data_IF_339268848720
#
_entry.id   IF_339268848720
#
_cell.length_a   1.000
_cell.length_b   1.000
_cell.length_c   1.000
_cell.angle_alpha   90.00
_cell.angle_beta   90.00
_cell.angle_gamma   90.00
#
_symmetry.space_group_name_H-M   'P 1'
#
loop_
_entity.id
_entity.type
_entity.pdbx_description
1 polymer ?
#
# COMPACT_ATOMS: atom_id res chain seq x y z
N UNK A 1 2.93 12.03 -13.82
CA UNK A 1 3.57 12.91 -14.92
C UNK A 1 3.41 13.76 -15.16
N UNK A 2 1.73 13.84 -15.43
CA UNK A 2 1.40 15.05 -16.05
C UNK A 2 1.27 16.72 -15.24
N UNK A 3 0.70 16.17 -14.31
CA UNK A 3 0.63 17.55 -12.67
C UNK A 3 1.84 17.35 -12.64
N UNK A 4 3.19 16.56 -12.54
CA UNK A 4 4.49 17.08 -12.56
C UNK A 4 5.07 18.02 -13.67
N UNK A 5 4.63 17.87 -14.66
CA UNK A 5 4.72 18.77 -15.90
C UNK A 5 4.32 20.27 -15.63
N UNK A 6 2.96 19.97 -14.81
CA UNK A 6 2.49 21.32 -14.72
C UNK A 6 3.45 22.17 -13.74
N UNK A 7 3.59 21.33 -12.71
CA UNK A 7 4.16 22.30 -11.72
C UNK A 7 5.79 22.33 -12.01
N UNK A 8 6.27 21.71 -13.16
CA UNK A 8 7.69 22.92 -13.70
C UNK A 8 7.39 23.71 -14.34
N UNK A 9 6.47 23.93 -14.87
CA UNK A 9 5.79 24.80 -15.89
C UNK A 9 5.89 26.01 -15.22
N UNK A 10 4.68 26.20 -14.01
CA UNK A 10 4.71 26.64 -13.20
C UNK A 10 6.13 27.62 -12.33
N UNK A 11 7.04 26.49 -11.86
CA UNK A 11 8.70 26.61 -11.72
C UNK A 11 9.33 27.18 -12.88
N UNK A 12 8.92 27.74 -13.74
CA UNK A 12 9.97 27.97 -14.60
C UNK A 12 10.89 26.63 -15.11
N UNK A 13 10.71 25.70 -14.59
CA UNK A 13 11.72 24.71 -15.12
C UNK A 13 11.05 23.90 -16.21
N UNK A 14 11.23 24.66 -17.24
CA UNK A 14 10.93 23.80 -18.73
C UNK A 14 12.01 24.48 -20.09
N UNK A 15 11.56 24.09 -21.18
CA UNK A 15 12.43 24.95 -22.11
C UNK A 15 11.36 26.11 -22.04
N UNK A 16 12.33 27.15 -22.95
CA UNK A 16 11.60 28.60 -23.28
C UNK A 16 10.24 28.02 -23.79
N UNK A 17 9.99 27.07 -25.34
CA UNK A 17 8.60 26.76 -25.58
C UNK A 17 7.66 26.49 -24.44
N UNK A 18 7.70 26.02 -23.49
CA UNK A 18 7.10 25.17 -22.61
C UNK A 18 6.35 26.52 -21.62
N UNK A 19 7.07 28.21 -21.36
CA UNK A 19 7.12 28.59 -20.68
C UNK A 19 6.16 29.38 -21.07
N UNK A 20 5.16 29.80 -19.82
CA UNK A 20 3.57 30.34 -19.88
C UNK A 20 3.05 29.59 -20.29
N UNK A 21 2.58 28.21 -20.70
CA UNK A 21 1.73 27.28 -21.30
C UNK A 21 0.54 26.72 -20.57
N UNK A 22 -0.62 27.07 -20.65
CA UNK A 22 -1.44 26.68 -19.53
C UNK A 22 -2.16 24.90 -19.53
N UNK A 23 -1.67 23.91 -18.43
CA UNK A 23 -2.07 22.99 -18.79
C UNK A 23 -3.92 22.39 -18.42
N UNK A 24 -4.80 22.29 -19.35
CA UNK A 24 -6.08 21.77 -18.72
C UNK A 24 -6.21 20.66 -19.27
N UNK A 25 -7.10 20.41 -18.11
CA UNK A 25 -7.64 18.50 -17.83
C UNK A 25 -9.42 18.47 -18.76
N UNK A 26 -9.25 17.58 -19.65
CA UNK A 26 -10.75 17.51 -20.52
C UNK A 26 -11.29 15.87 -19.61
N UNK A 27 -12.43 16.79 -18.56
CA UNK A 27 -13.43 15.85 -18.07
C UNK A 27 -14.49 15.83 -18.71
N UNK A 28 -13.96 14.10 -18.57
CA UNK A 28 -15.13 13.19 -20.04
C UNK A 28 -16.42 13.09 -19.19
N UNK A 29 -16.21 13.03 -17.82
CA UNK A 29 -17.52 13.09 -17.06
C UNK A 29 -18.60 13.59 -17.37
N UNK A 30 -18.32 15.36 -17.25
CA UNK A 30 -18.74 16.51 -16.89
C UNK A 30 -19.11 17.10 -18.52
N UNK A 31 -18.14 16.33 -19.48
CA UNK A 31 -18.84 16.58 -21.00
C UNK A 31 -20.17 15.94 -21.13
N UNK A 32 -20.34 14.67 -20.52
CA UNK A 32 -21.43 13.15 -20.88
C UNK A 32 -22.37 13.75 -20.27
N UNK A 33 -22.16 13.94 -18.74
CA UNK A 33 -23.31 15.14 -17.69
C UNK A 33 -24.19 15.66 -18.34
N UNK A 34 -25.64 14.61 -18.18
CA UNK A 34 -26.85 15.50 -18.90
C UNK A 34 -26.89 15.64 -20.49
N UNK A 35 -25.98 15.31 -21.33
CA UNK A 35 -26.11 15.37 -22.81
C UNK A 35 -26.91 13.88 -23.02
N UNK A 36 -28.51 14.08 -22.27
CA UNK A 36 -29.55 13.35 -22.83
C UNK A 36 -29.46 13.41 -24.39
N UNK A 37 -29.48 14.51 -24.78
CA UNK A 37 -30.36 15.11 -26.05
C UNK A 37 -28.63 15.19 -27.21
N UNK A 38 -29.13 13.96 -28.38
CA UNK A 38 -27.93 14.26 -29.59
C UNK A 38 -27.65 14.80 -29.97
N UNK A 39 -26.59 15.52 -29.88
CA UNK A 39 -25.80 16.71 -30.62
C UNK A 39 -25.30 17.75 -29.11
N UNK A 40 -25.53 17.56 -27.83
CA UNK A 40 -25.45 18.33 -26.55
C UNK A 40 -23.60 18.12 -26.40
N UNK A 41 -23.04 17.00 -26.33
CA UNK A 41 -21.99 16.51 -26.20
C UNK A 41 -20.96 17.02 -27.26
N UNK A 42 -21.51 16.98 -28.30
CA UNK A 42 -20.70 17.40 -29.73
C UNK A 42 -20.90 18.86 -29.28
N UNK A 43 -21.81 19.18 -29.37
CA UNK A 43 -21.22 20.79 -29.04
C UNK A 43 -20.52 21.39 -28.15
N UNK A 44 -20.41 20.45 -26.64
CA UNK A 44 -19.58 21.08 -25.49
C UNK A 44 -18.30 20.82 -25.74
N UNK A 45 -18.22 19.92 -26.39
CA UNK A 45 -16.52 19.29 -27.22
C UNK A 45 -15.79 19.96 -28.32
N UNK A 46 -17.04 20.51 -28.97
CA UNK A 46 -16.73 21.53 -29.94
C UNK A 46 -16.18 23.39 -29.15
N UNK A 47 -17.03 23.66 -28.64
CA UNK A 47 -17.02 24.50 -27.65
C UNK A 47 -15.44 24.72 -26.68
N UNK A 48 -14.85 23.57 -26.23
CA UNK A 48 -13.67 23.29 -25.84
C UNK A 48 -12.84 23.54 -26.51
N UNK A 49 -12.69 23.27 -27.76
CA UNK A 49 -11.93 22.79 -29.16
C UNK A 49 -11.83 24.32 -29.67
N UNK A 50 -12.59 25.46 -29.58
CA UNK A 50 -12.57 26.78 -29.90
C UNK A 50 -12.23 27.33 -28.82
N UNK A 51 -12.66 27.20 -28.05
CA UNK A 51 -11.40 27.78 -26.60
C UNK A 51 -10.89 27.64 -26.99
N UNK A 52 -9.89 26.64 -26.79
CA UNK A 52 -8.16 26.36 -27.09
C UNK A 52 -7.84 26.68 -28.28
N UNK A 53 -8.37 26.88 -28.95
CA UNK A 53 -7.70 27.43 -30.84
C UNK A 53 -7.82 29.10 -30.11
N UNK A 54 -8.52 29.33 -29.45
CA UNK A 54 -9.16 30.73 -29.64
C UNK A 54 -8.00 31.77 -28.13
N UNK A 55 -7.93 31.13 -27.57
CA UNK A 55 -6.72 31.00 -25.86
C UNK A 55 -5.55 32.17 -26.81
N UNK A 56 -5.44 33.37 -26.09
CA UNK A 56 -4.02 34.07 -26.26
C UNK A 56 -3.09 33.32 -25.64
N UNK A 57 -2.99 32.42 -24.53
CA UNK A 57 -2.16 31.51 -23.96
C UNK A 57 -2.10 30.33 -24.57
N UNK A 58 -1.04 29.78 -25.09
CA UNK A 58 -1.22 27.99 -25.62
C UNK A 58 -1.10 27.42 -24.31
N UNK A 59 -2.46 26.13 -24.65
CA UNK A 59 -2.83 25.63 -24.14
C UNK A 59 -2.60 24.07 -24.16
N UNK A 60 -2.30 23.27 -23.78
CA UNK A 60 -2.23 22.03 -23.91
C UNK A 60 -2.88 21.10 -23.09
N UNK A 61 -3.93 20.29 -24.18
CA UNK A 61 -5.09 19.59 -23.10
C UNK A 61 -4.38 18.02 -22.57
N UNK A 62 -4.98 18.05 -21.55
CA UNK A 62 -4.77 16.78 -21.30
C UNK A 62 -6.19 16.00 -21.06
N UNK A 63 -6.09 14.44 -21.50
CA UNK A 63 -7.01 13.26 -21.47
C UNK A 63 -7.09 12.41 -20.98
N UNK A 64 -7.11 12.84 -19.58
CA UNK A 64 -7.29 11.18 -18.62
C UNK A 64 -8.13 10.00 -19.18
N UNK A 65 -7.51 8.80 -19.38
CA UNK A 65 -8.61 7.50 -19.95
C UNK A 65 -9.02 7.80 -21.39
N UNK A 66 -8.11 8.41 -22.05
CA UNK A 66 -8.18 8.61 -23.92
C UNK A 66 -8.99 7.71 -24.42
N UNK A 67 -9.16 6.61 -24.14
CA UNK A 67 -9.71 5.16 -24.76
C UNK A 67 -11.40 5.87 -24.75
N UNK A 68 -11.75 6.53 -23.63
CA UNK A 68 -13.00 6.61 -23.31
C UNK A 68 -13.41 7.94 -24.61
N UNK A 69 -13.17 8.27 -24.86
CA UNK A 69 -13.39 9.40 -26.77
C UNK A 69 -13.31 8.31 -27.46
N UNK A 70 -12.99 7.04 -27.37
CA UNK A 70 -13.32 6.17 -29.15
C UNK A 70 -14.79 5.33 -28.59
N UNK A 71 -14.58 4.97 -27.40
CA UNK A 71 -16.22 4.46 -26.89
C UNK A 71 -17.43 5.40 -26.76
N UNK A 72 -16.99 6.54 -26.39
CA UNK A 72 -18.09 7.42 -25.91
C UNK A 72 -19.15 7.69 -27.23
N UNK A 73 -19.81 6.85 -27.99
CA UNK A 73 -20.89 6.71 -29.23
C UNK A 73 -21.38 5.83 -29.54
N UNK A 74 -20.71 3.88 -28.97
CA UNK A 74 -21.45 3.24 -28.92
C UNK A 74 -22.99 3.06 -28.58
N UNK A 75 -23.87 4.02 -28.33
CA UNK A 75 -25.20 3.72 -28.73
C UNK A 75 -25.78 4.28 -30.23
N UNK A 76 -26.48 3.03 -30.69
CA UNK A 76 -26.56 3.33 -32.79
C UNK A 76 -26.69 5.03 -32.98
N UNK A 77 -25.95 5.06 -33.48
CA UNK A 77 -25.91 6.73 -34.05
C UNK A 77 -25.20 7.66 -33.47
N UNK A 78 -24.59 7.45 -32.40
CA UNK A 78 -23.67 8.63 -31.80
C UNK A 78 -21.61 9.26 -32.70
N UNK A 79 -21.64 10.41 -32.79
CA UNK A 79 -20.21 10.65 -33.36
C UNK A 79 -19.40 10.21 -32.45
N UNK A 80 -18.24 9.45 -33.04
CA UNK A 80 -17.24 9.31 -32.04
C UNK A 80 -16.60 10.67 -31.41
N UNK A 81 -16.09 10.78 -29.95
CA UNK A 81 -15.89 11.77 -29.94
C UNK A 81 -14.48 12.51 -30.72
N UNK A 82 -13.93 11.20 -30.71
CA UNK A 82 -12.19 10.92 -31.46
C UNK A 82 -12.31 11.28 -32.93
N UNK A 83 -13.79 11.50 -33.66
CA UNK A 83 -14.08 11.90 -34.90
C UNK A 83 -13.99 13.72 -34.81
N UNK A 84 -14.04 14.42 -34.04
CA UNK A 84 -14.53 15.72 -33.33
C UNK A 84 -12.61 16.25 -33.26
N UNK A 85 -12.03 15.09 -32.83
CA UNK A 85 -10.69 15.14 -32.43
C UNK A 85 -10.15 15.46 -33.52
N UNK A 86 -9.81 14.24 -34.19
CA UNK A 86 -9.17 13.95 -35.54
C UNK A 86 -9.14 15.56 -36.47
N UNK A 87 -9.95 15.90 -36.74
CA UNK A 87 -9.58 17.20 -37.64
C UNK A 87 -8.60 18.58 -36.73
N UNK A 88 -8.59 18.65 -35.97
CA UNK A 88 -7.87 19.85 -35.05
C UNK A 88 -6.41 19.29 -34.89
N UNK A 89 -6.11 17.82 -33.91
CA UNK A 89 -5.25 17.11 -34.23
C UNK A 89 -4.38 16.91 -35.20
N UNK A 90 -5.01 16.86 -36.71
CA UNK A 90 -4.56 16.48 -38.08
C UNK A 90 -4.13 18.08 -38.23
N UNK A 91 -4.47 19.22 -38.20
CA UNK A 91 -3.64 20.47 -38.32
C UNK A 91 -2.95 20.80 -37.26
N UNK A 92 -2.60 19.90 -36.16
CA UNK A 92 -1.98 20.82 -35.06
C UNK A 92 -2.31 22.19 -34.48
N UNK A 93 -3.89 22.22 -34.67
CA UNK A 93 -4.52 23.44 -33.86
C UNK A 93 -4.83 23.12 -31.92
N UNK A 94 -4.66 21.57 -31.94
CA UNK A 94 -4.49 21.06 -30.43
C UNK A 94 -3.22 20.65 -30.33
N UNK A 95 -2.82 20.77 -29.42
CA UNK A 95 -1.41 20.25 -28.12
C UNK A 95 -2.19 19.09 -27.10
N UNK A 96 -1.68 17.78 -27.07
CA UNK A 96 -2.73 17.02 -26.67
C UNK A 96 -1.80 16.06 -26.22
N UNK A 97 -1.93 16.14 -24.78
CA UNK A 97 -1.08 14.67 -23.76
C UNK A 97 -2.73 13.98 -23.59
N UNK A 98 -2.38 12.58 -23.78
CA UNK A 98 -3.58 11.17 -23.47
C UNK A 98 -2.67 10.54 -22.98
N UNK A 99 -3.72 9.88 -21.60
CA UNK A 99 -3.10 8.99 -20.92
C UNK A 99 -3.83 7.54 -21.25
N UNK A 100 -3.45 6.42 -21.49
CA UNK A 100 -4.48 5.35 -21.20
C UNK A 100 -3.69 3.91 -21.51
N UNK A 101 -3.75 2.72 -20.90
CA UNK A 101 -3.38 1.90 -20.92
C UNK A 101 -3.28 0.81 -22.08
N UNK A 102 -1.77 -0.21 -22.04
CA UNK A 102 -1.42 -0.76 -22.72
C UNK A 102 -2.53 -1.46 -23.85
N UNK A 103 -3.36 -2.16 -22.94
CA UNK A 103 -4.36 -2.69 -23.53
C UNK A 103 -5.46 -2.18 -24.39
N UNK A 104 -6.01 -1.06 -24.13
CA UNK A 104 -6.96 -0.04 -24.47
C UNK A 104 -5.91 0.58 -25.65
N UNK A 105 -4.43 1.11 -25.30
CA UNK A 105 -3.46 1.50 -26.08
C UNK A 105 -4.09 0.51 -27.76
N UNK A 106 -3.92 -0.90 -28.05
CA UNK A 106 -3.77 -1.56 -29.27
C UNK A 106 -5.14 -1.80 -28.94
N UNK A 107 -6.20 -1.79 -28.04
CA UNK A 107 -7.65 -2.09 -28.42
C UNK A 107 -8.50 -1.00 -29.50
N UNK A 108 -8.01 0.27 -29.43
CA UNK A 108 -8.21 1.44 -29.74
C UNK A 108 -7.60 2.23 -30.59
N UNK A 109 -6.63 2.75 -30.03
CA UNK A 109 -5.31 3.69 -30.88
C UNK A 109 -4.73 3.22 -31.69
N UNK A 110 -4.41 1.96 -31.37
CA UNK A 110 -3.36 1.20 -32.89
C UNK A 110 -4.33 0.96 -33.78
N UNK A 111 -5.39 0.53 -33.82
CA UNK A 111 -6.11 -0.40 -34.85
C UNK A 111 -6.91 1.33 -35.68
N UNK A 112 -6.91 2.64 -35.26
CA UNK A 112 -6.82 3.87 -35.83
C UNK A 112 -6.27 4.62 -36.86
N UNK A 113 -6.05 4.65 -37.85
CA UNK A 113 -4.55 4.96 -38.30
C UNK A 113 -4.57 6.73 -38.73
N UNK A 114 -5.78 7.14 -38.31
CA UNK A 114 -6.08 8.52 -38.18
C UNK A 114 -5.39 9.15 -36.52
N UNK A 115 -5.99 8.49 -35.59
CA UNK A 115 -5.29 8.44 -33.95
C UNK A 115 -3.51 7.85 -34.06
N UNK A 116 -3.40 6.98 -34.71
CA UNK A 116 -1.94 6.78 -34.29
C UNK A 116 -1.07 7.10 -35.08
N UNK A 117 -1.44 7.99 -36.06
CA UNK A 117 -0.35 8.59 -36.73
C UNK A 117 -0.01 10.16 -36.24
N UNK A 118 -0.68 10.79 -35.28
CA UNK A 118 -1.04 11.85 -34.58
C UNK A 118 -0.66 11.86 -32.98
N UNK A 119 -1.21 10.32 -32.51
CA UNK A 119 -0.22 9.97 -31.09
C UNK A 119 0.95 9.36 -31.09
N UNK A 120 2.32 9.77 -30.50
CA UNK A 120 3.33 9.43 -30.27
C UNK A 120 3.41 8.69 -29.03
N UNK A 121 3.38 7.46 -29.17
CA UNK A 121 3.58 6.93 -28.26
C UNK A 121 4.91 6.71 -26.78
N UNK A 122 4.41 7.17 -25.79
CA UNK A 122 5.67 6.88 -24.81
C UNK A 122 5.28 5.98 -23.53
N UNK A 123 5.86 5.04 -24.08
CA UNK A 123 5.80 4.23 -22.75
C UNK A 123 6.48 4.40 -21.27
N UNK A 124 5.34 4.14 -20.36
CA UNK A 124 5.77 3.97 -19.01
C UNK A 124 5.64 3.20 -17.84
N UNK A 125 6.84 2.69 -17.65
CA UNK A 125 7.60 1.27 -16.97
C UNK A 125 6.75 1.22 -16.22
N UNK A 126 6.46 0.43 -15.12
CA UNK A 126 6.13 0.37 -13.83
C UNK A 126 7.32 0.15 -13.02
N UNK A 127 7.64 1.17 -11.97
CA UNK A 127 8.79 1.62 -11.33
C UNK A 127 9.36 0.28 -10.92
N UNK A 128 10.38 0.51 -10.30
CA UNK A 128 11.38 -0.58 -9.25
C UNK A 128 10.83 -0.54 -8.09
N UNK A 129 11.11 -1.31 -7.08
CA UNK A 129 10.79 -1.19 -5.83
C UNK A 129 11.79 -0.19 -5.06
N UNK A 130 13.02 -0.34 -5.49
CA UNK A 130 13.75 1.25 -5.16
C UNK A 130 13.14 2.90 -5.74
N UNK A 131 12.65 2.62 -6.66
CA UNK A 131 11.88 3.70 -7.51
C UNK A 131 10.95 4.28 -6.50
N UNK A 132 9.77 3.54 -6.48
CA UNK A 132 8.85 3.46 -5.84
C UNK A 132 8.83 3.73 -4.19
N UNK A 133 10.20 2.98 -3.42
CA UNK A 133 10.12 4.06 -2.14
C UNK A 133 10.51 5.31 -1.82
N UNK A 134 11.08 5.63 -3.28
CA UNK A 134 11.42 7.29 -3.22
C UNK A 134 10.04 8.01 -3.55
N UNK A 135 9.27 7.52 -4.08
CA UNK A 135 8.08 7.94 -4.44
C UNK A 135 7.11 7.93 -2.89
N UNK A 136 7.09 6.54 -2.16
CA UNK A 136 6.51 6.77 -1.18
C UNK A 136 7.40 7.94 -0.15
N UNK A 137 8.34 7.86 0.10
CA UNK A 137 9.19 9.26 0.79
C UNK A 137 8.46 10.25 0.70
N UNK A 138 8.52 10.44 -0.65
CA UNK A 138 8.03 11.98 -1.24
C UNK A 138 6.22 11.95 -0.71
N UNK A 139 5.57 11.08 0.04
CA UNK A 139 4.10 10.97 -0.13
C UNK A 139 3.78 11.07 1.64
N UNK A 140 4.76 10.29 2.48
CA UNK A 140 5.40 10.29 3.90
C UNK A 140 4.81 11.21 4.42
N UNK A 141 4.97 12.20 4.31
CA UNK A 141 4.37 13.95 5.18
C UNK A 141 2.77 13.91 5.30
N UNK A 142 2.11 13.56 3.72
CA UNK A 142 1.33 13.66 3.45
C UNK A 142 0.06 12.59 4.22
N UNK A 143 0.67 11.60 4.76
CA UNK A 143 0.23 10.31 4.97
C UNK A 143 0.19 10.69 6.43
N UNK A 144 1.30 10.61 7.04
CA UNK A 144 1.47 11.18 8.61
C UNK A 144 0.82 12.02 8.95
N UNK A 145 0.46 12.97 8.01
CA UNK A 145 -0.41 14.38 8.62
C UNK A 145 -1.95 13.70 8.79
N UNK A 146 -2.28 13.24 7.50
CA UNK A 146 -3.85 12.34 7.29
C UNK A 146 -4.03 11.75 8.23
N UNK A 147 -3.18 10.29 8.94
CA UNK A 147 -3.42 9.57 10.01
C UNK A 147 -3.43 9.62 11.07
N UNK A 148 -2.38 10.80 11.40
CA UNK A 148 -1.79 11.57 12.57
C UNK A 148 -0.91 10.01 13.65
N UNK A 149 -0.15 9.63 12.51
CA UNK A 149 1.08 8.65 12.46
C UNK A 149 1.98 8.56 12.11
N UNK A 150 3.08 8.16 12.47
CA UNK A 150 4.66 8.06 12.03
C UNK A 150 5.26 7.15 10.99
N UNK A 151 5.56 7.08 10.13
CA UNK A 151 6.09 6.11 9.20
C UNK A 151 7.55 6.04 9.49
N UNK A 152 8.41 4.68 9.63
CA UNK A 152 9.44 4.22 9.90
C UNK A 152 9.85 4.26 8.39
N UNK A 153 11.24 4.74 7.82
CA UNK A 153 11.62 4.34 6.22
C UNK A 153 11.77 2.66 6.27
N UNK A 154 11.72 1.86 7.31
CA UNK A 154 11.36 0.38 7.33
C UNK A 154 10.23 -0.25 6.41
N UNK A 155 8.91 0.63 7.09
CA UNK A 155 8.02 0.58 6.61
C UNK A 155 7.63 0.90 5.13
N UNK A 156 8.02 2.05 4.42
CA UNK A 156 8.37 2.69 3.14
C UNK A 156 9.00 1.60 2.00
N UNK A 157 9.97 0.91 3.17
CA UNK A 157 10.51 -0.29 1.82
C UNK A 157 10.44 -1.39 2.22
N UNK A 158 9.52 -1.55 3.25
CA UNK A 158 9.09 -3.24 3.22
C UNK A 158 7.55 -2.78 2.71
N UNK A 159 6.67 -2.29 2.32
CA UNK A 159 5.61 -1.89 1.31
C UNK A 159 5.95 -1.51 0.06
N UNK A 160 6.97 -1.37 -0.40
CA UNK A 160 7.37 -1.38 -2.09
C UNK A 160 8.26 -3.28 -2.13
N UNK A 161 8.71 -3.38 -1.40
CA UNK A 161 9.49 -4.71 -1.47
C UNK A 161 8.60 -5.65 -1.32
N UNK A 162 7.85 -6.11 -0.53
CA UNK A 162 6.82 -6.90 -0.14
C UNK A 162 5.41 -6.78 -0.95
N UNK A 163 5.15 -6.04 -1.35
CA UNK A 163 3.85 -5.07 -2.34
C UNK A 163 3.90 -6.13 -3.99
N UNK A 164 5.75 -5.85 -4.10
CA UNK A 164 5.76 -6.14 -5.05
C UNK A 164 6.21 -8.17 -5.30
N UNK A 165 6.59 -8.33 -4.13
CA UNK A 165 6.54 -9.92 -4.21
C UNK A 165 5.39 -10.53 -3.72
N UNK A 166 4.34 -9.99 -3.43
CA UNK A 166 3.16 -11.12 -2.70
C UNK A 166 2.05 -10.44 -3.30
N UNK A 167 2.12 -9.51 -3.91
CA UNK A 167 0.64 -8.82 -4.32
C UNK A 167 0.68 -8.88 -5.99
N UNK A 168 0.27 -10.07 -6.55
CA UNK A 168 -0.28 -10.05 -8.36
C UNK A 168 -1.19 -9.27 -8.17
N UNK A 169 -1.30 -8.95 -10.03
CA UNK A 169 -2.38 -8.38 -10.40
C UNK A 169 -2.75 -6.84 -10.38
N UNK A 170 -1.80 -6.35 -9.24
CA UNK A 170 -1.62 -4.59 -9.36
C UNK A 170 -0.26 -4.40 -9.84
N UNK A 171 -0.26 -3.18 -9.89
CA UNK A 171 1.60 -2.09 -10.14
C UNK A 171 1.91 -1.32 -9.27
N UNK A 172 3.04 -0.70 -9.22
CA UNK A 172 3.90 0.15 -7.95
C UNK A 172 3.69 1.06 -9.26
N UNK A 173 3.42 2.36 -8.19
CA UNK A 173 3.45 2.18 -7.27
C UNK A 173 2.54 2.19 -6.21
N UNK A 174 1.23 1.63 -6.65
CA UNK A 174 -0.39 1.93 -6.21
C UNK A 174 -0.40 1.03 -5.18
N UNK A 175 -0.43 -0.63 -5.34
CA UNK A 175 -0.46 -1.25 -4.57
C UNK A 175 0.45 -1.03 -3.50
N UNK A 176 1.63 -0.22 -3.55
CA UNK A 176 2.36 -0.12 -2.23
C UNK A 176 1.82 0.97 -1.59
N UNK A 177 1.47 2.45 -2.14
CA UNK A 177 0.44 3.06 -1.67
C UNK A 177 -0.08 2.52 -0.68
N UNK A 178 -1.81 1.56 -1.38
CA UNK A 178 -2.57 1.25 -0.63
C UNK A 178 -2.64 0.29 0.41
N UNK A 179 -1.19 -0.70 0.48
CA UNK A 179 -0.64 -1.02 1.83
C UNK A 179 -0.38 -0.36 2.82
N UNK A 180 0.76 0.93 2.38
CA UNK A 180 0.89 2.42 3.33
C UNK A 180 -0.25 2.73 4.03
N UNK A 181 -1.55 3.23 3.50
CA UNK A 181 -2.50 3.49 3.80
C UNK A 181 -3.20 2.51 4.85
N UNK A 182 -3.06 1.41 3.92
CA UNK A 182 -4.17 0.54 4.96
C UNK A 182 -3.16 0.51 6.63
N UNK A 183 -2.17 0.20 6.31
CA UNK A 183 -1.24 -0.09 7.61
C UNK A 183 -1.30 1.29 8.39
N UNK A 184 -0.98 2.77 8.24
CA UNK A 184 -1.56 3.60 8.82
C UNK A 184 -2.81 3.82 9.41
N UNK A 185 -3.96 3.28 8.90
CA UNK A 185 -5.18 3.35 8.89
C UNK A 185 -5.52 2.67 10.34
N UNK A 186 -4.64 1.61 10.52
CA UNK A 186 -4.82 0.39 11.48
C UNK A 186 -4.24 0.87 12.32
N UNK A 187 -2.99 1.32 12.25
CA UNK A 187 -2.37 1.44 13.84
C UNK A 187 -3.15 3.13 14.75
N UNK A 188 -3.90 4.04 13.36
CA UNK A 188 -4.88 4.79 14.09
C UNK A 188 -5.78 4.71 14.92
N UNK A 189 -6.62 3.98 14.12
CA UNK A 189 -7.25 2.41 14.62
C UNK A 189 -7.35 2.47 15.88
N UNK A 190 -5.98 1.36 15.97
CA UNK A 190 -5.56 0.88 17.47
C UNK A 190 -5.00 1.37 18.39
N UNK A 191 -5.09 3.15 18.49
CA UNK A 191 -4.74 4.24 19.07
C UNK A 191 -6.43 4.55 19.77
N UNK A 192 -7.35 4.58 19.26
CA UNK A 192 -8.82 4.30 19.37
C UNK A 192 -9.58 3.78 19.61
N UNK A 193 -9.40 2.55 19.12
CA UNK A 193 -10.11 1.29 19.51
C UNK A 193 -9.25 0.46 20.46
N UNK A 194 -10.37 -0.53 21.37
CA UNK A 194 -9.50 -1.31 22.28
C UNK A 194 -8.79 -2.87 21.49
N UNK A 195 -8.08 -3.09 21.78
CA UNK A 195 -7.17 -4.02 21.61
C UNK A 195 -8.10 -5.36 21.29
N UNK A 196 -7.77 -6.42 20.21
CA UNK A 196 -8.57 -7.45 19.75
C UNK A 196 -9.08 -8.75 20.91
N UNK A 197 -8.01 -8.72 21.51
CA UNK A 197 -7.69 -9.48 22.81
C UNK A 197 -8.74 -8.95 23.96
N UNK A 198 -9.05 -7.42 24.54
CA UNK A 198 -9.82 -7.22 25.21
C UNK A 198 -10.86 -6.99 24.60
N UNK A 199 -11.20 -6.99 23.92
CA UNK A 199 -12.79 -7.10 22.60
C UNK A 199 -12.89 -8.49 22.87
N UNK A 200 -12.59 -9.64 22.96
CA UNK A 200 -12.74 -10.63 22.68
C UNK A 200 -13.02 -11.33 24.14
N UNK A 201 -12.16 -10.87 25.40
CA UNK A 201 -12.16 -10.87 26.72
C UNK A 201 -13.98 -10.33 26.99
N UNK A 202 -13.93 -8.83 26.92
CA UNK A 202 -15.38 -8.61 26.74
C UNK A 202 -16.47 -9.13 26.28
N UNK A 203 -16.71 -9.60 25.11
CA UNK A 203 -17.39 -10.64 24.20
C UNK A 203 -18.07 -11.59 25.37
N UNK A 204 -16.62 -12.49 25.56
CA UNK A 204 -16.61 -13.47 26.47
C UNK A 204 -17.62 -12.91 28.00
N UNK A 205 -17.25 -12.23 28.53
CA UNK A 205 -17.92 -11.61 29.73
C UNK A 205 -19.50 -11.62 29.61
N UNK A 206 -19.47 -10.78 28.41
CA UNK A 206 -21.05 -10.38 28.10
C UNK A 206 -21.71 -11.64 27.82
N UNK A 207 -20.94 -12.54 26.82
CA UNK A 207 -21.92 -13.81 27.09
C UNK A 207 -22.38 -14.86 28.34
N UNK A 208 -21.01 -14.60 29.27
CA UNK A 208 -21.49 -15.54 30.82
C UNK A 208 -22.44 -15.06 31.53
N UNK A 209 -22.14 -13.60 31.46
CA UNK A 209 -23.24 -12.57 32.11
C UNK A 209 -24.62 -12.78 32.11
N UNK A 210 -25.02 -13.09 30.80
CA UNK A 210 -26.10 -13.31 30.40
C UNK A 210 -26.70 -14.72 30.69
N UNK A 211 -25.33 -15.94 30.79
CA UNK A 211 -25.50 -17.23 31.19
C UNK A 211 -25.92 -16.84 32.32
N UNK A 212 -25.69 -16.33 33.67
CA UNK A 212 -25.71 -15.96 34.87
C UNK A 212 -27.12 -15.64 35.28
N UNK A 213 -27.29 -14.36 34.51
CA UNK A 213 -28.70 -13.99 35.01
C UNK A 213 -30.01 -14.90 34.57
N UNK A 214 -29.49 -15.71 33.37
CA UNK A 214 -30.39 -16.66 33.08
C UNK A 214 -30.72 -17.50 34.19
N UNK A 215 -29.68 -18.30 34.50
CA UNK A 215 -29.32 -19.11 35.80
C UNK A 215 -29.88 -18.48 37.18
N UNK A 216 -29.77 -17.33 37.10
CA UNK A 216 -30.09 -16.85 38.65
C UNK A 216 -32.04 -16.51 38.18
N UNK A 217 -32.58 -16.46 37.15
CA UNK A 217 -33.47 -16.05 36.63
C UNK A 217 -34.51 -17.70 36.61
N UNK A 218 -34.17 -18.67 36.71
CA UNK A 218 -34.69 -20.01 36.57
C UNK A 218 -34.70 -20.67 37.92
N UNK A 219 -33.38 -20.23 38.86
CA UNK A 219 -33.50 -20.38 40.70
C UNK A 219 -34.90 -19.37 40.96
N UNK A 220 -34.91 -18.02 40.51
CA UNK A 220 -36.18 -17.57 41.33
C UNK A 220 -37.48 -18.52 41.13
N UNK A 221 -37.61 -18.92 39.98
CA UNK A 221 -38.22 -19.86 39.15
C UNK A 221 -39.02 -20.99 40.17
N UNK A 222 -38.09 -21.50 40.86
CA UNK A 222 -37.42 -22.81 41.62
C UNK A 222 -37.42 -23.80 40.36
N UNK A 223 -36.87 -23.29 39.85
CA UNK A 223 -36.20 -24.70 39.19
C UNK A 223 -35.00 -25.43 39.57
N UNK A 224 -34.50 -26.70 38.86
CA UNK A 224 -33.25 -27.05 39.62
C UNK A 224 -32.10 -26.67 39.15
N UNK A 225 -30.71 -26.12 39.94
CA UNK A 225 -29.75 -25.75 39.09
C UNK A 225 -28.80 -26.30 39.44
N UNK A 226 -27.81 -26.40 38.34
CA UNK A 226 -26.55 -27.42 38.24
C UNK A 226 -25.68 -26.30 39.20
N UNK A 227 -25.86 -26.34 40.39
CA UNK A 227 -24.50 -25.85 41.51
C UNK A 227 -22.89 -25.65 41.23
N UNK A 228 -22.41 -27.08 40.25
CA UNK A 228 -21.42 -27.07 39.95
C UNK A 228 -21.36 -26.12 38.68
N UNK A 229 -21.65 -26.19 37.35
CA UNK A 229 -21.89 -25.39 36.70
C UNK A 229 -21.74 -23.94 37.13
N UNK A 230 -22.95 -23.27 38.05
CA UNK A 230 -22.72 -22.15 38.87
C UNK A 230 -21.28 -21.67 39.74
N UNK A 231 -20.65 -22.35 39.97
CA UNK A 231 -19.60 -22.25 40.83
C UNK A 231 -18.55 -22.18 40.15
N UNK A 232 -18.34 -22.97 38.27
CA UNK A 232 -17.47 -23.12 37.37
C UNK A 232 -17.78 -21.61 36.36
N UNK A 233 -19.00 -20.92 36.42
CA UNK A 233 -19.03 -19.97 36.00
C UNK A 233 -19.12 -19.01 36.69
N UNK A 234 -19.32 -18.11 37.98
CA UNK A 234 -18.68 -17.10 38.83
C UNK A 234 -17.04 -17.40 38.78
N UNK A 235 -16.56 -18.50 39.15
CA UNK A 235 -15.27 -18.94 38.87
C UNK A 235 -13.79 -17.58 37.79
N UNK A 236 -15.26 -18.23 36.33
CA UNK A 236 -14.89 -17.81 35.23
C UNK A 236 -14.85 -16.55 35.15
N UNK A 237 -16.00 -16.10 35.36
CA UNK A 237 -16.20 -14.51 34.97
C UNK A 237 -15.55 -13.55 36.25
N UNK A 238 -14.84 -14.24 37.22
CA UNK A 238 -13.63 -13.35 37.93
C UNK A 238 -12.39 -13.04 37.14
N UNK A 239 -11.90 -14.57 36.69
CA UNK A 239 -10.96 -14.76 36.06
C UNK A 239 -11.26 -13.56 34.67
N UNK A 240 -11.92 -13.51 33.52
CA UNK A 240 -12.38 -12.83 32.95
C UNK A 240 -12.22 -11.60 33.23
N UNK A 241 -12.78 -10.76 34.32
CA UNK A 241 -13.05 -9.31 34.55
C UNK A 241 -11.17 -9.32 35.17
N UNK A 242 -10.92 -9.82 35.90
CA UNK A 242 -9.27 -9.55 36.23
C UNK A 242 -8.83 -9.32 35.16
N UNK A 243 -8.62 -10.17 33.74
CA UNK A 243 -8.14 -10.13 32.62
C UNK A 243 -8.07 -8.76 32.16
N UNK A 244 -9.63 -8.69 31.85
CA UNK A 244 -10.43 -7.34 31.58
C UNK A 244 -9.71 -6.25 31.77
N UNK A 245 -9.82 -5.77 33.33
CA UNK A 245 -8.74 -4.97 33.73
C UNK A 245 -7.54 -4.45 33.65
N UNK A 246 -6.91 -5.44 34.08
CA UNK A 246 -5.50 -5.44 33.49
C UNK A 246 -5.01 -4.89 32.04
N UNK A 247 -5.68 -6.03 30.67
CA UNK A 247 -5.43 -5.76 29.39
C UNK A 247 -6.11 -3.98 29.58
N UNK A 248 -6.96 -3.30 29.88
CA UNK A 248 -7.38 -2.57 29.64
C UNK A 248 -6.38 -0.94 30.46
N UNK A 249 -6.06 -1.42 31.35
CA UNK A 249 -5.08 -0.40 32.19
C UNK A 249 -3.82 -0.64 31.54
N UNK A 250 -3.68 -1.51 30.65
CA UNK A 250 -2.02 -1.58 30.14
C UNK A 250 -2.27 -0.94 29.06
N UNK A 251 -3.61 -1.27 27.81
CA UNK A 251 -3.68 -0.47 27.24
C UNK A 251 -3.76 0.92 26.67
N UNK A 252 -4.16 1.17 28.37
CA UNK A 252 -4.66 2.87 28.68
C UNK A 252 -3.26 3.48 28.93
N UNK A 253 -2.11 2.86 29.77
CA UNK A 253 -1.19 3.21 29.94
C UNK A 253 0.30 3.28 28.54
N UNK A 254 0.19 2.15 27.72
CA UNK A 254 0.75 2.59 26.27
C UNK A 254 0.15 3.22 25.42
N UNK A 255 -1.36 3.76 25.28
CA UNK A 255 -1.75 4.62 24.88
C UNK A 255 -1.43 5.78 25.28
N UNK A 256 -1.22 6.67 26.46
CA UNK A 256 -1.01 7.87 26.79
C UNK A 256 0.61 8.12 26.59
N UNK A 257 1.37 7.17 26.61
CA UNK A 257 2.76 6.93 26.46
C UNK A 257 3.14 7.59 24.98
N UNK A 258 2.54 6.77 23.95
CA UNK A 258 2.53 6.87 22.50
C UNK A 258 1.62 8.16 22.41
N UNK A 259 0.74 8.82 22.63
CA UNK A 259 0.14 10.24 22.33
C UNK A 259 1.09 11.25 23.00
N UNK A 260 1.91 11.31 24.06
CA UNK A 260 2.94 12.23 24.50
C UNK A 260 3.91 11.67 23.46
N UNK A 261 4.15 10.53 22.90
CA UNK A 261 5.54 10.94 22.12
C UNK A 261 5.30 11.40 20.71
N UNK A 262 4.50 11.10 20.36
CA UNK A 262 3.41 12.15 19.21
C UNK A 262 3.36 13.39 19.33
N UNK A 263 2.99 13.93 20.17
CA UNK A 263 3.00 15.45 20.33
C UNK A 263 4.65 16.07 20.57
N UNK A 264 5.51 15.04 21.01
CA UNK A 264 7.12 15.54 21.27
C UNK A 264 7.37 15.24 19.70
N UNK A 265 7.29 14.47 19.35
CA UNK A 265 7.40 14.52 17.53
C UNK A 265 6.92 15.45 16.76
N UNK A 266 5.63 15.90 17.29
CA UNK A 266 5.49 16.67 16.07
C UNK A 266 5.77 18.29 16.39
N UNK A 267 5.88 18.46 17.68
CA UNK A 267 6.97 19.67 18.24
C UNK A 267 8.33 19.95 17.26
N UNK A 268 9.20 18.50 17.85
CA UNK A 268 10.09 18.61 17.20
C UNK A 268 10.35 18.75 15.65
N UNK A 269 9.34 18.08 14.53
CA UNK A 269 9.12 18.54 12.71
C UNK A 269 8.65 19.88 13.03
N UNK A 270 7.81 20.40 13.94
CA UNK A 270 7.67 22.22 13.46
C UNK A 270 8.47 22.71 13.59
N UNK A 271 9.50 22.72 14.47
CA UNK A 271 10.56 23.60 14.80
C UNK A 271 11.64 23.64 13.61
N UNK A 272 12.16 21.86 13.11
CA UNK A 272 12.82 21.68 11.87
C UNK A 272 11.98 22.74 10.81
N UNK A 273 11.21 22.71 10.67
CA UNK A 273 10.17 23.63 9.10
C UNK A 273 10.33 24.90 9.46
N UNK A 274 10.19 25.49 10.39
CA UNK A 274 10.90 27.03 11.18
C UNK A 274 12.07 27.40 10.81
N UNK A 275 13.12 26.50 10.68
CA UNK A 275 14.76 27.06 10.51
C UNK A 275 14.98 26.52 9.03
N UNK A 276 14.47 26.09 8.56
CA UNK A 276 14.41 26.05 6.89
C UNK A 276 13.47 26.85 6.22
N UNK A 277 12.58 27.30 6.75
CA UNK A 277 11.93 28.63 6.24
C UNK A 277 13.18 30.04 6.55
N UNK A 278 13.57 30.07 8.14
CA UNK A 278 14.18 31.40 8.34
C UNK A 278 15.34 31.56 7.68
N UNK A 279 16.23 30.52 7.05
CA UNK A 279 17.72 30.61 6.68
C UNK A 279 17.37 30.70 5.31
N UNK A 280 16.31 31.25 4.94
CA UNK A 280 16.13 32.04 3.25
C UNK A 280 16.01 33.36 3.58
N UNK A 281 16.05 34.41 5.06
CA UNK A 281 15.43 35.97 5.56
C UNK A 281 16.22 35.75 7.07
N UNK A 282 17.23 36.51 6.77
CA UNK A 282 17.83 36.82 8.02
C UNK A 282 19.28 36.90 8.43
N UNK A 283 19.98 37.30 8.13
CA UNK A 283 20.57 38.40 9.51
C UNK A 283 19.83 38.85 10.32
N UNK A 284 19.87 38.47 11.66
CA UNK A 284 19.62 39.20 12.67
C UNK A 284 19.02 38.34 13.87
N UNK A 285 19.16 37.20 14.43
CA UNK A 285 18.52 36.95 15.43
C UNK A 285 19.00 35.96 16.34
N UNK A 286 18.62 36.32 17.69
CA UNK A 286 19.47 35.86 18.93
C UNK A 286 19.37 34.18 18.92
N UNK A 287 20.41 33.52 19.57
CA UNK A 287 20.21 31.88 19.42
C UNK A 287 19.85 31.54 20.98
N UNK A 288 18.26 31.80 21.28
CA UNK A 288 17.76 31.39 22.32
C UNK A 288 17.01 30.08 22.74
N UNK A 289 16.76 29.75 21.64
CA UNK A 289 15.75 28.17 21.02
C UNK A 289 16.61 27.09 21.06
N UNK A 290 17.81 27.43 21.41
CA UNK A 290 18.65 25.52 21.74
C UNK A 290 19.15 24.87 22.43
N UNK A 291 18.41 25.39 23.72
CA UNK A 291 18.51 24.75 24.95
C UNK A 291 17.52 23.65 25.25
N UNK A 292 16.29 24.05 24.94
CA UNK A 292 15.07 23.01 25.07
C UNK A 292 14.86 21.87 23.97
N UNK A 293 16.32 21.79 23.04
CA UNK A 293 16.23 20.49 22.10
C UNK A 293 16.95 19.37 22.73
N UNK A 294 17.75 19.46 23.80
CA UNK A 294 18.44 18.19 23.62
C UNK A 294 17.31 17.97 25.05
N UNK A 295 16.33 18.15 25.60
CA UNK A 295 15.82 18.00 26.92
C UNK A 295 14.51 17.08 26.01
N UNK A 296 13.45 17.50 24.82
CA UNK A 296 12.39 17.27 23.84
C UNK A 296 13.07 15.98 23.59
N UNK A 297 14.56 15.75 23.19
CA UNK A 297 14.97 14.36 22.44
C UNK A 297 15.46 13.60 23.39
N UNK A 298 15.71 14.05 24.65
CA UNK A 298 15.93 12.90 25.88
C UNK A 298 14.58 12.27 26.41
N UNK A 299 13.45 13.37 26.40
CA UNK A 299 12.15 12.87 26.88
C UNK A 299 11.53 12.36 26.31
N UNK A 300 11.66 12.14 24.80
CA UNK A 300 11.48 11.29 23.36
C UNK A 300 11.71 9.54 23.92
N UNK A 301 13.17 9.55 23.92
CA UNK A 301 14.07 8.59 24.19
C UNK A 301 13.86 7.81 25.62
N UNK A 302 13.63 8.40 26.33
CA UNK A 302 12.87 7.79 27.96
C UNK A 302 11.55 7.20 27.50
N UNK A 303 10.68 7.84 27.55
CA UNK A 303 9.19 7.24 26.60
C UNK A 303 9.34 6.01 26.01
N UNK A 304 10.00 6.32 24.58
CA UNK A 304 10.33 4.76 23.98
C UNK A 304 11.21 4.00 24.85
N UNK A 305 11.55 4.18 25.73
CA UNK A 305 12.43 2.71 26.48
C UNK A 305 11.41 2.10 27.49
N UNK A 306 10.45 3.20 28.37
CA UNK A 306 9.66 3.19 28.82
C UNK A 306 7.94 2.24 28.42
N UNK A 307 8.17 2.57 27.04
CA UNK A 307 7.02 2.10 26.28
C UNK A 307 8.06 0.58 25.51
N UNK A 308 9.06 0.46 25.18
CA UNK A 308 9.57 -1.04 25.14
C UNK A 308 9.36 -1.99 26.80
N UNK A 309 10.19 -1.89 27.33
CA UNK A 309 9.46 -2.05 28.59
C UNK A 309 7.84 -2.87 28.66
N UNK A 310 6.89 -1.69 28.46
CA UNK A 310 5.71 -2.39 28.73
C UNK A 310 5.15 -3.23 27.54
N UNK A 311 6.05 -2.92 26.28
CA UNK A 311 5.36 -3.68 25.25
C UNK A 311 6.55 -5.48 25.28
N UNK A 312 7.34 -5.42 26.13
CA UNK A 312 8.17 -6.86 26.14
C UNK A 312 7.39 -8.18 26.03
N UNK A 313 6.13 -8.24 26.79
CA UNK A 313 5.18 -9.05 26.67
C UNK A 313 4.30 -9.03 25.79
N UNK A 314 3.15 -7.90 25.17
CA UNK A 314 2.50 -8.38 24.06
C UNK A 314 2.54 -6.24 23.78
N UNK A 315 2.83 -5.99 22.57
CA UNK A 315 2.50 -4.53 21.88
C UNK A 315 0.63 -4.68 21.74
N UNK A 316 0.38 -3.73 22.50
CA UNK A 316 -1.31 -3.24 22.49
C UNK A 316 -1.53 -2.24 21.54
N UNK A 317 -0.50 -1.39 21.28
CA UNK A 317 -0.48 0.03 20.71
C UNK A 317 0.95 -0.26 19.76
N UNK A 318 0.64 0.72 18.81
CA UNK A 318 1.72 1.10 18.14
C UNK A 318 2.33 2.44 18.21
N UNK A 319 3.06 2.77 18.29
CA UNK A 319 3.74 4.06 17.96
C UNK A 319 4.13 4.94 16.90
N UNK A 320 4.41 3.46 15.87
CA UNK A 320 4.11 4.06 14.59
C UNK A 320 4.51 2.59 13.76
N UNK A 321 3.98 3.40 12.31
CA UNK A 321 3.93 2.30 11.25
C UNK A 321 5.27 1.30 10.80
N UNK A 322 5.41 0.16 11.02
CA UNK A 322 7.05 0.03 10.56
C UNK A 322 7.02 -1.14 9.44
N UNK A 323 7.85 -2.10 9.28
CA UNK A 323 7.95 -3.02 8.22
C UNK A 323 6.94 -4.17 8.93
N UNK A 324 6.85 -4.39 10.40
CA UNK A 324 5.75 -5.43 10.61
C UNK A 324 4.08 -5.22 10.35
N UNK A 325 3.81 -3.67 10.87
CA UNK A 325 2.11 -3.50 10.36
C UNK A 325 1.95 -3.54 8.93
N UNK A 326 3.16 -3.19 8.25
CA UNK A 326 3.29 -3.34 6.85
C UNK A 326 3.41 -4.90 6.21
N UNK A 327 3.56 -5.62 6.99
CA UNK A 327 3.39 -7.24 6.92
C UNK A 327 2.17 -8.08 7.29
N UNK A 328 1.39 -7.53 8.23
CA UNK A 328 0.24 -7.69 8.56
C UNK A 328 -0.65 -7.32 8.02
N UNK A 329 -0.61 -6.44 7.28
CA UNK A 329 -1.63 -5.74 6.17
C UNK A 329 -1.53 -6.77 4.80
N UNK A 330 0.02 -7.07 4.30
CA UNK A 330 -0.29 -7.83 3.72
C UNK A 330 -0.75 -9.30 3.84
N UNK A 331 -0.06 -9.58 4.93
CA UNK A 331 -0.78 -11.25 5.75
C UNK A 331 -2.29 -11.68 5.39
N UNK A 332 -2.51 -10.65 6.02
CA UNK A 332 -4.67 -10.84 5.80
C UNK A 332 -4.72 -10.79 4.63
N UNK A 333 -4.33 -9.76 3.39
CA UNK A 333 -4.75 -9.72 2.27
C UNK A 333 -3.78 -11.22 0.84
N UNK A 334 -2.99 -11.98 1.67
CA UNK A 334 -2.81 -12.75 0.83
C UNK A 334 -3.10 -14.14 1.50
N UNK A 335 -2.93 -14.22 2.73
CA UNK A 335 -3.35 -15.50 3.75
C UNK A 335 -1.78 -15.95 4.31
N UNK A 336 -0.30 -15.43 3.77
CA UNK A 336 0.63 -15.81 3.90
C UNK A 336 0.90 -14.91 5.66
N UNK A 337 1.69 -16.19 6.79
CA UNK A 337 1.74 -15.68 7.70
C UNK A 337 3.18 -14.52 8.00
N UNK A 338 2.98 -13.79 8.86
CA UNK A 338 4.01 -12.67 8.76
C UNK A 338 5.23 -13.02 8.87
N UNK A 339 5.26 -13.87 9.88
CA UNK A 339 6.90 -14.58 10.46
C UNK A 339 7.53 -15.33 8.76
N UNK A 340 6.52 -15.86 7.57
CA UNK A 340 7.38 -16.05 6.82
C UNK A 340 7.85 -14.95 5.91
N UNK A 341 7.17 -14.00 6.08
CA UNK A 341 7.45 -12.52 5.07
C UNK A 341 8.47 -11.72 5.85
N UNK A 342 8.91 -11.83 6.56
CA UNK A 342 9.92 -11.30 7.66
C UNK A 342 10.98 -12.05 7.59
N UNK A 343 10.93 -13.27 7.67
CA UNK A 343 12.42 -14.13 7.84
C UNK A 343 13.31 -14.10 6.67
N UNK A 344 14.42 -13.76 7.00
CA UNK A 344 15.99 -13.21 5.65
C UNK A 344 15.61 -14.59 4.76
N UNK A 345 15.37 -13.61 3.21
CA UNK A 345 15.71 -14.87 2.41
C UNK A 345 16.79 -15.89 2.32
N UNK A 346 17.90 -15.22 2.77
CA UNK A 346 19.51 -15.67 3.33
C UNK A 346 19.39 -16.60 4.08
N UNK A 347 18.43 -16.74 5.34
CA UNK A 347 18.05 -17.87 6.02
C UNK A 347 17.41 -19.45 5.59
N UNK A 348 16.14 -18.78 4.72
CA UNK A 348 15.64 -19.46 4.03
C UNK A 348 16.26 -20.50 2.95
N UNK A 349 16.82 -20.00 2.20
CA UNK A 349 17.88 -20.54 1.58
C UNK A 349 18.66 -21.35 2.20
N UNK A 350 19.69 -20.90 2.79
CA UNK A 350 20.58 -21.34 3.43
C UNK A 350 19.82 -22.98 4.44
N UNK A 351 18.79 -22.86 5.34
CA UNK A 351 17.68 -24.11 5.31
C UNK A 351 16.70 -24.88 4.07
N UNK A 352 17.19 -24.33 2.99
CA UNK A 352 16.31 -25.24 2.01
C UNK A 352 16.61 -26.77 2.00
N UNK A 353 17.74 -26.86 2.11
CA UNK A 353 18.32 -28.67 2.00
C UNK A 353 17.73 -29.16 3.20
N UNK A 354 17.89 -28.77 4.28
CA UNK A 354 17.16 -29.47 5.49
C UNK A 354 15.65 -30.00 5.18
N UNK A 355 14.70 -28.63 5.13
CA UNK A 355 13.66 -28.35 4.75
C UNK A 355 13.24 -28.90 3.74
N UNK A 356 13.73 -29.47 2.50
CA UNK A 356 13.28 -30.08 1.40
C UNK A 356 13.53 -32.08 1.97
N UNK A 357 14.30 -31.64 2.40
CA UNK A 357 14.60 -33.28 3.35
C UNK A 357 14.11 -34.21 3.99
N UNK A 358 13.09 -33.04 5.00
CA UNK A 358 12.09 -33.39 5.61
C UNK A 358 10.75 -33.75 5.19
N UNK A 359 10.32 -33.29 3.69
CA UNK A 359 9.35 -33.78 2.74
C UNK A 359 9.54 -34.59 1.75
N UNK A 360 10.97 -34.64 1.33
CA UNK A 360 10.75 -35.85 0.14
C UNK A 360 12.08 -36.20 0.48
N UNK A 361 12.23 -37.54 0.74
CA UNK A 361 13.36 -38.38 0.75
C UNK A 361 14.29 -39.47 -0.20
N UNK A 362 15.41 -39.32 -0.02
CA UNK A 362 16.00 -40.42 -1.00
C UNK A 362 16.58 -39.47 -2.18
N UNK A 363 16.60 -38.15 -2.15
CA UNK A 363 16.59 -36.97 -3.21
C UNK A 363 17.51 -36.09 -2.63
N UNK A 364 18.73 -36.41 -2.08
CA UNK A 364 19.37 -35.51 -1.95
C UNK A 364 20.43 -34.49 -2.38
N UNK A 365 21.03 -35.64 -3.29
CA UNK A 365 21.82 -35.07 -4.88
C UNK A 365 21.14 -33.98 -5.50
N UNK A 366 19.51 -34.16 -5.87
CA UNK A 366 18.97 -33.15 -6.66
C UNK A 366 18.58 -31.87 -5.78
N UNK A 367 18.62 -32.23 -4.47
CA UNK A 367 18.36 -31.16 -3.75
C UNK A 367 19.77 -30.57 -3.30
N UNK A 368 20.81 -30.80 -2.96
CA UNK A 368 22.59 -30.04 -3.14
C UNK A 368 21.97 -29.47 -4.13
N UNK A 369 21.94 -29.94 -5.53
CA UNK A 369 21.94 -29.15 -6.37
C UNK A 369 21.58 -27.93 -7.03
N UNK A 370 19.99 -28.23 -6.34
CA UNK A 370 19.03 -26.86 -6.53
C UNK A 370 19.40 -26.05 -5.85
N UNK A 371 19.76 -26.14 -4.13
CA UNK A 371 20.44 -25.74 -3.20
C UNK A 371 21.83 -24.46 -4.00
N UNK A 372 22.59 -25.52 -4.00
CA UNK A 372 23.93 -24.43 -4.72
C UNK A 372 23.33 -23.63 -6.33
N UNK A 373 22.44 -23.65 -6.98
CA UNK A 373 22.17 -22.72 -8.00
C UNK A 373 21.35 -21.75 -7.58
N UNK A 374 20.42 -21.86 -6.39
CA UNK A 374 19.30 -20.77 -5.20
C UNK A 374 20.44 -19.62 -5.16
N UNK A 375 21.46 -20.47 -4.36
CA UNK A 375 22.45 -19.75 -3.40
C UNK A 375 23.44 -18.70 -4.73
N UNK A 376 23.55 -19.58 -5.74
CA UNK A 376 24.40 -18.62 -6.54
C UNK A 376 23.68 -17.81 -7.43
N UNK A 377 22.59 -17.90 -7.95
CA UNK A 377 21.15 -16.68 -8.74
C UNK A 377 21.19 -15.79 -7.02
N UNK A 378 21.05 -16.12 -5.81
CA UNK A 378 20.69 -15.39 -4.93
C UNK A 378 21.56 -14.17 -4.71
N UNK A 379 23.30 -14.71 -4.55
CA UNK A 379 24.40 -13.67 -4.55
C UNK A 379 24.78 -12.99 -5.83
N UNK A 380 23.46 -12.30 -6.21
CA UNK A 380 23.79 -11.32 -7.17
C UNK A 380 24.88 -11.53 -8.30
N UNK A 381 24.98 -12.53 -8.86
CA UNK A 381 25.84 -12.96 -9.80
C UNK A 381 25.57 -13.07 -10.83
N UNK A 382 24.36 -12.72 -11.29
CA UNK A 382 23.08 -12.38 -12.31
C UNK A 382 23.50 -11.43 -12.84
N UNK A 383 23.22 -11.42 -14.68
CA UNK A 383 22.53 -9.88 -15.12
C UNK A 383 21.35 -9.66 -14.60
N UNK A 384 20.76 -8.27 -14.27
CA UNK A 384 19.39 -7.73 -14.33
C UNK A 384 18.50 -8.68 -14.93
N UNK A 385 17.49 -8.73 -14.65
CA UNK A 385 16.03 -9.16 -15.20
C UNK A 385 16.21 -10.95 -15.97
N UNK A 386 16.81 -11.51 -15.13
CA UNK A 386 16.97 -13.29 -15.74
C UNK A 386 16.07 -13.59 -14.30
N UNK A 387 15.44 -14.63 -14.74
CA UNK A 387 15.05 -15.48 -13.63
C UNK A 387 16.02 -16.64 -12.66
N UNK A 388 15.28 -16.80 -11.49
CA UNK A 388 16.58 -17.13 -10.58
C UNK A 388 17.16 -18.83 -11.17
N UNK A 389 16.55 -19.60 -11.77
CA UNK A 389 17.23 -20.19 -12.51
C UNK A 389 15.85 -21.05 -13.75
N UNK A 390 16.10 -22.16 -14.62
CA UNK A 390 15.18 -22.90 -15.35
C UNK A 390 15.65 -24.70 -14.53
N UNK A 391 14.93 -25.68 -14.09
CA UNK A 391 15.80 -26.38 -14.07
C UNK A 391 14.78 -27.97 -14.37
N UNK A 392 14.81 -28.65 -14.78
CA UNK A 392 14.51 -29.80 -15.55
C UNK A 392 14.98 -31.24 -14.90
N UNK A 393 13.71 -31.09 -13.86
CA UNK A 393 13.82 -32.44 -13.43
C UNK A 393 13.55 -33.90 -13.70
N UNK A 394 14.53 -34.64 -13.86
CA UNK A 394 13.86 -35.82 -15.01
C UNK A 394 13.88 -36.82 -14.05
N UNK A 395 13.39 -38.06 -13.62
CA UNK A 395 12.99 -39.08 -13.16
C UNK A 395 12.08 -40.17 -13.49
N UNK A 396 11.66 -41.02 -12.89
CA UNK A 396 10.20 -42.36 -13.14
C UNK A 396 9.09 -41.22 -12.55
N UNK A 397 8.12 -41.80 -12.64
CA UNK A 397 6.68 -41.00 -11.75
C UNK A 397 6.41 -41.61 -10.37
N UNK A 398 6.28 -41.10 -9.56
CA UNK A 398 6.32 -40.66 -8.06
C UNK A 398 7.48 -40.45 -6.89
N UNK A 399 8.80 -40.46 -7.92
CA UNK A 399 9.96 -39.95 -7.39
C UNK A 399 9.48 -38.87 -6.65
N UNK A 400 8.67 -37.79 -5.84
CA UNK A 400 9.02 -36.17 -5.86
C UNK A 400 9.06 -35.44 -6.61
N UNK A 401 8.98 -35.22 -8.30
CA UNK A 401 9.17 -33.82 -9.15
C UNK A 401 8.44 -32.83 -8.75
N UNK A 402 7.05 -33.42 -8.48
CA UNK A 402 6.04 -31.91 -8.20
C UNK A 402 6.06 -31.56 -6.83
N UNK A 403 6.18 -32.32 -5.97
CA UNK A 403 6.37 -32.42 -4.80
C UNK A 403 7.25 -31.31 -4.45
N UNK A 404 8.99 -31.91 -4.97
CA UNK A 404 10.26 -30.71 -4.93
C UNK A 404 9.70 -29.31 -5.03
N UNK A 405 8.70 -29.09 -6.30
CA UNK A 405 8.40 -27.65 -6.96
C UNK A 405 7.48 -27.16 -6.08
N UNK A 406 6.81 -27.58 -5.70
CA UNK A 406 5.44 -27.22 -4.20
C UNK A 406 6.04 -26.71 -3.27
N UNK A 407 7.14 -27.27 -2.60
CA UNK A 407 7.80 -27.17 -1.95
C UNK A 407 8.54 -26.25 -1.31
N UNK A 408 9.44 -25.87 -2.45
CA UNK A 408 9.92 -24.87 -2.83
C UNK A 408 9.35 -23.97 -3.33
N UNK A 409 8.29 -23.43 -3.62
CA UNK A 409 7.40 -22.34 -3.93
C UNK A 409 6.89 -22.26 -2.49
N UNK A 410 6.27 -23.33 -1.37
CA UNK A 410 6.27 -23.19 -0.36
C UNK A 410 6.95 -22.48 0.68
N UNK A 411 8.29 -22.85 0.72
CA UNK A 411 9.30 -22.07 1.79
C UNK A 411 9.90 -20.72 0.27
N UNK A 412 9.60 -20.58 -0.42
CA UNK A 412 10.29 -19.16 -1.24
C UNK A 412 9.18 -18.32 -0.94
N UNK A 413 7.94 -18.55 -1.55
CA UNK A 413 7.03 -17.20 -1.83
C UNK A 413 6.21 -17.52 -0.29
N UNK A 414 5.94 -18.54 0.19
CA UNK A 414 5.52 -18.34 1.63
C UNK A 414 3.41 -19.41 1.20
N UNK A 415 3.90 -19.72 -0.55
CA UNK A 415 2.82 -20.84 -0.41
C UNK A 415 2.42 -21.38 -1.94
N UNK A 416 1.41 -22.80 -1.90
CA UNK A 416 1.50 -23.02 -3.17
C UNK A 416 0.46 -22.25 -4.41
N UNK A 417 -0.15 -21.28 -3.83
CA UNK A 417 -0.73 -19.88 -4.88
C UNK A 417 0.29 -19.33 -5.58
N UNK A 418 1.20 -19.48 -5.52
CA UNK A 418 2.24 -18.85 -6.22
C UNK A 418 2.95 -19.94 -6.81
N UNK A 419 2.44 -21.12 -7.44
CA UNK A 419 2.95 -22.02 -8.00
C UNK A 419 2.05 -21.81 -9.24
N UNK A 420 2.59 -21.11 -10.24
CA UNK A 420 1.46 -21.59 -12.00
C UNK A 420 2.04 -22.70 -12.53
N UNK A 421 0.88 -23.80 -12.55
CA UNK A 421 1.14 -24.91 -13.31
C UNK A 421 0.45 -25.35 -14.81
N UNK A 422 1.25 -25.15 -15.58
CA UNK A 422 0.95 -25.19 -17.04
C UNK A 422 1.10 -26.72 -17.30
N UNK A 423 -0.62 -27.15 -17.56
CA UNK A 423 -0.61 -28.60 -17.97
C UNK A 423 -0.87 -28.42 -19.96
#
# INVERSE_FOLDING_TARGET
VVEGLALRIVNGDVPERLTGVELWTLDMGALQAGASVKGEFEKRLKGVIEAVKSSATPIILFIDEAHTLIGAGNSEGGSDAANLLKPALARGELRTIAATTWREYKKYFEKDPALSRRFQPVALDEPTPAQAVHILRGLRTVYEKAHQVLIADSALKAAADMSARYLAGRQLPDKAIDVLDTACARVSLNLSTPPRRLSHVRSELHQLGMEQELMTREQTLGQAIDHQRESELVERLETLREEAEELEQRWNDQRELVARLVDIREQLLSEDTAETDADVSAEDATPETSEERPDLKSEAAAIEQELEELQADEPLVHARVDARQVAEVIADWTGIPVNRMTADELEKITRLPEYLQSHIKGQDTAIGALHQHLLTARADLRRPGRPMGAFLLAGPSGVGKTETVVQLAELLYGGRQFLTTIN
#
